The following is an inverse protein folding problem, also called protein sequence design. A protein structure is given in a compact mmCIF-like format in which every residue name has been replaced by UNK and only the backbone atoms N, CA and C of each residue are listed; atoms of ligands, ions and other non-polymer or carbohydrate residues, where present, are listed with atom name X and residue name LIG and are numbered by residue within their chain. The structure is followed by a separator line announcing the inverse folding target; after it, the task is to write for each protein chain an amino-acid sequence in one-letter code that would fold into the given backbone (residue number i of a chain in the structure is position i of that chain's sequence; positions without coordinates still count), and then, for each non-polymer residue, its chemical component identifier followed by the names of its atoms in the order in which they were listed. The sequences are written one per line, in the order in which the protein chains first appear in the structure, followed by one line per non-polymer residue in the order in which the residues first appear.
data_IF_964957453036
#
_entry.id   IF_964957453036
#
_cell.length_a   1.000
_cell.length_b   1.000
_cell.length_c   1.000
_cell.angle_alpha   90.00
_cell.angle_beta   90.00
_cell.angle_gamma   90.00
#
_symmetry.space_group_name_H-M   'P 1'
#
loop_
_entity.id
_entity.type
_entity.pdbx_description
1 polymer ?
#
# COMPACT_ATOMS: atom_id res chain seq x y z
N UNK A 1 4.38 -8.50 6.98
CA UNK A 1 5.22 -9.42 7.86
C UNK A 1 6.71 -9.73 6.95
N UNK A 2 7.78 -8.66 7.32
CA UNK A 2 9.14 -8.82 7.03
C UNK A 2 10.25 -10.19 6.85
N UNK A 3 9.83 -10.89 6.06
CA UNK A 3 10.98 -11.56 5.62
C UNK A 3 12.23 -11.53 5.43
N UNK A 4 12.99 -11.42 6.78
CA UNK A 4 14.32 -11.65 6.55
C UNK A 4 15.35 -12.34 5.45
N UNK A 5 14.63 -13.58 4.90
CA UNK A 5 15.45 -14.56 3.70
C UNK A 5 14.31 -14.80 3.26
N UNK A 6 14.29 -13.79 2.00
CA UNK A 6 13.70 -14.44 0.72
C UNK A 6 14.23 -15.61 0.20
N UNK A 7 13.75 -16.78 0.09
CA UNK A 7 14.41 -18.06 -0.61
C UNK A 7 14.37 -17.66 -2.36
N UNK A 8 15.47 -17.93 -3.08
CA UNK A 8 15.50 -17.74 -4.60
C UNK A 8 14.01 -18.78 -5.09
N UNK A 9 13.12 -19.46 -4.51
CA UNK A 9 11.57 -19.81 -5.25
C UNK A 9 11.18 -18.99 -4.54
N UNK A 10 11.30 -18.34 -3.43
CA UNK A 10 9.69 -16.75 -3.38
C UNK A 10 10.69 -16.11 -4.58
N UNK A 11 11.43 -15.67 -4.55
CA UNK A 11 12.10 -14.58 -5.53
C UNK A 11 11.80 -14.61 -6.90
N UNK A 12 11.89 -15.79 -7.86
CA UNK A 12 11.64 -16.03 -8.49
C UNK A 12 9.70 -16.11 -9.07
N UNK A 13 9.33 -16.64 -8.08
CA UNK A 13 7.81 -16.52 -7.79
C UNK A 13 7.31 -15.67 -7.92
N UNK A 14 7.90 -14.01 -7.12
CA UNK A 14 7.38 -12.77 -7.02
C UNK A 14 7.44 -12.13 -8.62
N UNK A 15 8.74 -12.62 -9.07
CA UNK A 15 9.04 -11.19 -10.28
C UNK A 15 8.68 -12.15 -11.17
N UNK A 16 8.17 -13.37 -11.40
CA UNK A 16 6.68 -14.44 -12.30
C UNK A 16 5.68 -13.42 -12.28
N UNK A 17 5.29 -12.95 -11.05
CA UNK A 17 4.00 -12.97 -10.85
C UNK A 17 3.71 -11.37 -11.37
N UNK A 18 4.82 -10.48 -11.33
CA UNK A 18 5.35 -8.88 -11.08
C UNK A 18 5.38 -8.71 -12.89
N UNK A 19 5.67 -9.77 -13.57
CA UNK A 19 5.56 -9.93 -15.32
C UNK A 19 4.16 -10.10 -15.40
N UNK A 20 3.53 -10.81 -14.94
CA UNK A 20 2.17 -11.70 -15.35
C UNK A 20 1.34 -10.03 -14.77
N UNK A 21 1.54 -9.58 -13.88
CA UNK A 21 0.73 -8.66 -13.44
C UNK A 21 0.79 -7.45 -14.20
N UNK A 22 2.24 -6.68 -14.81
CA UNK A 22 2.74 -6.13 -16.02
C UNK A 22 2.24 -6.43 -17.08
N UNK A 23 1.99 -7.61 -17.95
CA UNK A 23 1.18 -8.01 -18.92
C UNK A 23 0.04 -7.98 -19.21
N UNK A 24 -0.51 -8.22 -18.15
CA UNK A 24 -2.34 -7.90 -18.08
C UNK A 24 -2.96 -6.63 -17.59
N UNK A 25 -1.91 -5.44 -17.02
CA UNK A 25 -2.22 -4.19 -16.95
C UNK A 25 -2.04 -3.89 -18.22
N UNK A 26 -0.91 -4.03 -18.93
CA UNK A 26 -1.03 -3.45 -20.22
C UNK A 26 -2.11 -3.48 -21.15
N UNK A 27 -2.81 -5.05 -21.16
CA UNK A 27 -3.62 -5.32 -22.31
C UNK A 27 -4.82 -4.48 -22.09
N UNK A 28 -4.88 -4.44 -20.32
CA UNK A 28 -5.74 -3.37 -19.69
C UNK A 28 -6.33 -2.19 -19.96
N UNK A 29 -4.99 -1.44 -20.33
CA UNK A 29 -4.71 -0.11 -20.51
C UNK A 29 -5.43 0.35 -21.77
N UNK A 30 -4.71 -0.76 -22.73
CA UNK A 30 -5.41 -0.84 -24.35
C UNK A 30 -6.38 -0.74 -24.59
N UNK A 31 -7.43 -1.62 -23.74
CA UNK A 31 -8.95 -1.95 -23.92
C UNK A 31 -9.31 -0.74 -23.10
N UNK A 32 -9.09 -0.12 -22.21
CA UNK A 32 -9.61 1.33 -21.63
C UNK A 32 -9.01 2.26 -22.67
N UNK A 33 -8.34 2.15 -23.29
CA UNK A 33 -8.03 3.52 -23.74
C UNK A 33 -9.25 3.60 -25.40
N UNK A 34 -9.13 2.12 -25.76
CA UNK A 34 -10.24 2.14 -27.05
C UNK A 34 -11.74 2.22 -26.14
N UNK A 35 -11.99 1.70 -25.33
CA UNK A 35 -13.61 2.15 -24.79
C UNK A 35 -13.52 2.50 -23.44
N UNK A 36 -13.02 3.94 -23.34
CA UNK A 36 -13.06 4.15 -22.06
C UNK A 36 -14.33 4.21 -20.56
N UNK A 37 -14.06 3.89 -19.36
CA UNK A 37 -15.53 3.71 -18.33
C UNK A 37 -15.37 4.95 -17.29
N UNK A 38 -16.19 4.56 -16.03
CA UNK A 38 -15.73 4.99 -15.21
C UNK A 38 -15.19 4.86 -14.01
N UNK A 39 -13.77 4.30 -14.40
CA UNK A 39 -13.04 3.75 -13.97
C UNK A 39 -11.42 4.37 -13.27
N UNK A 40 -10.80 4.41 -12.60
CA UNK A 40 -9.60 4.57 -12.19
C UNK A 40 -8.63 4.48 -13.28
N UNK A 41 -8.61 3.78 -13.79
CA UNK A 41 -7.66 3.41 -15.12
C UNK A 41 -7.99 4.36 -15.96
N UNK A 42 -8.99 3.89 -16.53
CA UNK A 42 -9.55 5.18 -17.78
C UNK A 42 -9.52 6.33 -17.08
N UNK A 43 -9.69 6.99 -15.91
CA UNK A 43 -9.05 8.45 -15.58
C UNK A 43 -7.67 8.45 -15.39
N UNK A 44 -6.74 7.37 -15.41
CA UNK A 44 -4.93 7.84 -15.25
C UNK A 44 -5.26 7.95 -16.68
N UNK A 45 -5.21 7.01 -17.93
CA UNK A 45 -4.79 7.10 -19.50
C UNK A 45 -5.82 8.14 -19.77
N UNK A 46 -6.60 8.90 -19.45
CA UNK A 46 -6.81 10.04 -20.17
C UNK A 46 -6.26 10.70 -19.53
N UNK A 47 -5.94 11.27 -18.01
CA UNK A 47 -5.39 12.93 -17.62
C UNK A 47 -4.21 13.08 -18.38
N UNK A 48 -4.37 14.57 -18.39
CA UNK A 48 -3.34 14.89 -18.92
C UNK A 48 -2.48 16.69 -18.56
N UNK A 49 -1.36 17.03 -18.20
CA UNK A 49 -1.68 18.05 -17.50
C UNK A 49 -0.15 18.80 -18.16
N UNK A 50 0.06 20.28 -18.95
CA UNK A 50 1.31 20.66 -19.47
C UNK A 50 1.41 19.89 -20.70
N UNK A 51 0.16 19.28 -21.29
CA UNK A 51 0.63 18.80 -22.73
C UNK A 51 0.99 17.57 -22.29
N UNK A 52 1.38 16.52 -21.52
CA UNK A 52 1.90 15.67 -21.08
C UNK A 52 0.89 14.70 -20.50
N UNK A 53 1.34 13.38 -21.13
CA UNK A 53 -0.01 12.16 -20.36
C UNK A 53 0.81 11.22 -20.03
N UNK A 54 0.25 10.70 -19.21
CA UNK A 54 1.35 9.24 -18.51
C UNK A 54 1.62 8.25 -19.54
N UNK A 55 2.89 7.81 -19.40
CA UNK A 55 3.19 6.77 -20.21
C UNK A 55 2.79 5.50 -19.37
N UNK A 56 2.04 4.48 -20.21
CA UNK A 56 1.62 3.22 -19.84
C UNK A 56 2.85 2.97 -18.94
N UNK A 57 4.05 2.89 -18.65
CA UNK A 57 4.72 2.28 -17.63
C UNK A 57 4.49 2.93 -16.07
N UNK A 58 3.85 4.27 -16.41
CA UNK A 58 3.82 5.16 -15.27
C UNK A 58 2.18 4.59 -14.93
N UNK A 59 1.38 4.59 -15.64
CA UNK A 59 0.20 4.34 -15.14
C UNK A 59 0.17 2.96 -14.57
N UNK A 60 0.80 1.77 -15.01
CA UNK A 60 0.76 0.54 -14.68
C UNK A 60 1.59 0.70 -13.41
N UNK A 61 2.78 1.57 -12.81
CA UNK A 61 3.22 1.74 -11.43
C UNK A 61 2.38 2.27 -10.92
N UNK A 62 1.90 3.04 -11.07
CA UNK A 62 0.67 3.92 -10.39
C UNK A 62 -0.03 2.80 -9.85
N UNK A 63 -0.72 2.51 -10.59
CA UNK A 63 -1.89 1.12 -10.44
C UNK A 63 -0.94 -0.01 -8.88
N UNK A 64 -0.09 -0.73 -9.62
CA UNK A 64 0.86 -1.30 -8.60
C UNK A 64 1.06 -0.62 -7.00
N UNK A 65 1.22 0.49 -6.97
CA UNK A 65 1.47 1.22 -6.11
C UNK A 65 0.51 1.09 -5.69
N UNK A 66 -0.63 1.90 -5.58
CA UNK A 66 -2.33 2.30 -5.32
C UNK A 66 -2.90 0.48 -4.68
N UNK A 67 -2.60 -0.71 -5.67
CA UNK A 67 -2.95 -1.79 -5.58
C UNK A 67 -2.40 -2.25 -3.57
N UNK A 68 -0.89 -2.04 -3.52
CA UNK A 68 -0.25 -2.51 -2.63
C UNK A 68 -0.15 -1.68 -1.49
N UNK A 69 -0.70 -0.20 -1.80
CA UNK A 69 -0.80 0.56 -1.31
C UNK A 69 -1.98 0.70 0.50
N UNK A 70 -3.34 0.08 -0.96
CA UNK A 70 -4.36 0.47 -0.47
C UNK A 70 -4.86 -1.07 0.33
N UNK A 71 -4.14 -2.37 -0.32
CA UNK A 71 -4.51 -3.65 0.26
C UNK A 71 -4.55 -4.15 1.63
N UNK A 72 -3.19 -3.89 1.48
CA UNK A 72 -2.64 -4.55 2.64
C UNK A 72 -2.69 -4.00 4.05
N UNK A 73 -2.63 -2.43 3.75
CA UNK A 73 -2.65 -2.01 4.57
C UNK A 73 -3.85 -2.08 5.57
N UNK A 74 -5.23 -2.06 4.74
CA UNK A 74 -6.83 -1.90 4.90
C UNK A 74 -7.02 -3.50 5.86
N UNK A 75 -6.91 -4.67 5.32
CA UNK A 75 -6.87 -6.16 5.44
C UNK A 75 -6.46 -6.16 6.80
N UNK A 76 -5.01 -5.74 6.86
CA UNK A 76 -4.29 -5.48 8.47
C UNK A 76 -4.83 -5.03 9.28
N UNK A 77 -4.81 -3.48 9.14
CA UNK A 77 -6.38 -2.72 9.97
C UNK A 77 -6.73 -3.55 10.40
N UNK A 78 -7.93 -4.12 9.67
CA UNK A 78 -9.06 -4.62 10.08
C UNK A 78 -8.90 -6.01 11.03
N UNK A 79 -7.88 -6.36 10.41
CA UNK A 79 -7.47 -7.93 11.03
C UNK A 79 -6.90 -7.98 12.68
N UNK A 80 -5.98 -6.42 12.63
CA UNK A 80 -5.21 -6.40 14.27
C UNK A 80 -6.50 -5.23 14.94
N UNK A 81 -7.26 -4.93 14.54
CA UNK A 81 -8.72 -4.33 15.22
C UNK A 81 -9.35 -5.12 15.99
N UNK A 82 -9.79 -6.28 14.91
CA UNK A 82 -10.01 -7.03 15.59
C UNK A 82 -9.65 -7.97 16.62
N UNK A 83 -8.78 -8.05 16.45
CA UNK A 83 -7.72 -9.33 17.56
C UNK A 83 -7.36 -8.56 18.37
N UNK A 84 -6.87 -7.15 18.60
CA UNK A 84 -6.82 -6.01 19.92
C UNK A 84 -8.24 -6.01 21.05
N UNK A 85 -9.48 -5.64 20.15
CA UNK A 85 -10.66 -5.70 20.89
C UNK A 85 -10.72 -7.29 21.11
N UNK A 86 -10.53 -8.11 20.81
CA UNK A 86 -10.86 -9.37 21.26
C UNK A 86 -9.57 -9.50 22.77
N UNK A 87 -8.70 -9.53 22.30
CA UNK A 87 -7.83 -9.68 23.25
C UNK A 87 -8.08 -8.86 24.55
N UNK A 88 -8.63 -7.85 24.69
CA UNK A 88 -8.75 -6.44 25.59
C UNK A 88 -10.24 -6.82 26.01
N UNK A 89 -10.65 -7.67 25.90
CA UNK A 89 -12.29 -7.86 25.77
C UNK A 89 -12.65 -7.11 25.56
N UNK A 90 -12.99 -5.73 24.82
CA UNK A 90 -13.79 -4.48 24.41
C UNK A 90 -14.72 -4.86 23.45
N UNK A 91 -16.32 -4.82 24.42
CA UNK A 91 -17.34 -5.64 23.63
C UNK A 91 -17.78 -3.93 22.41
N UNK A 92 -17.18 -4.44 21.33
CA UNK A 92 -18.15 -3.03 20.49
C UNK A 92 -19.47 -3.10 20.52
N UNK A 93 -20.42 -3.82 20.59
CA UNK A 93 -22.02 -3.52 21.15
C UNK A 93 -21.44 -1.99 21.97
N UNK A 94 -22.48 -0.83 20.79
CA UNK A 94 -22.67 0.28 21.76
C UNK A 94 -21.44 1.59 21.45
N UNK A 95 -20.09 0.73 20.82
CA UNK A 95 -18.99 1.56 21.50
C UNK A 95 -18.95 3.11 19.91
N UNK A 96 -19.56 2.79 19.28
CA UNK A 96 -19.92 3.80 18.77
C UNK A 96 -21.07 5.06 18.90
N UNK A 97 -21.48 4.70 20.07
CA UNK A 97 -23.13 5.39 20.81
C UNK A 97 -21.94 6.50 21.73
N UNK A 98 -20.57 5.49 22.16
CA UNK A 98 -19.82 6.31 23.67
C UNK A 98 -18.83 7.11 23.35
N UNK A 99 -18.37 6.62 21.74
CA UNK A 99 -17.17 7.45 21.13
C UNK A 99 -17.41 7.30 19.54
N UNK A 100 -17.16 8.72 18.93
CA UNK A 100 -17.06 9.05 17.40
C UNK A 100 -16.18 7.65 17.11
N UNK A 101 -16.89 6.89 15.84
CA UNK A 101 -16.24 5.97 15.46
C UNK A 101 -14.90 6.67 14.66
N UNK A 102 -14.59 8.18 14.10
CA UNK A 102 -13.62 7.73 13.55
C UNK A 102 -12.42 7.87 14.74
N UNK A 103 -12.19 8.48 15.97
CA UNK A 103 -11.44 7.94 17.01
C UNK A 103 -11.32 6.77 17.73
N UNK A 104 -12.43 5.55 17.23
CA UNK A 104 -12.22 4.34 17.23
C UNK A 104 -11.08 3.90 16.57
N UNK A 105 -11.30 4.12 15.39
CA UNK A 105 -10.57 3.56 13.79
C UNK A 105 -9.14 4.30 14.02
N UNK A 106 -9.08 5.54 14.48
CA UNK A 106 -7.44 6.14 15.17
C UNK A 106 -7.00 5.19 16.13
N UNK A 107 -7.40 5.20 16.99
CA UNK A 107 -6.99 4.41 18.24
C UNK A 107 -6.88 2.68 17.94
N UNK A 108 -7.34 2.34 17.49
CA UNK A 108 -6.80 0.80 17.00
C UNK A 108 -5.97 0.82 15.69
N UNK A 109 -5.91 2.02 14.71
CA UNK A 109 -4.40 1.89 13.91
C UNK A 109 -3.42 2.13 14.77
N UNK A 110 -3.40 2.94 16.27
CA UNK A 110 -2.45 3.21 16.85
C UNK A 110 -2.27 2.25 17.55
N UNK A 111 -3.28 1.40 18.41
CA UNK A 111 -2.74 0.04 18.95
C UNK A 111 -2.16 -0.80 18.07
N UNK A 112 -1.97 -1.04 17.05
CA UNK A 112 -1.40 -1.95 16.26
C UNK A 112 -1.66 -1.53 15.15
N UNK A 113 -0.25 -0.40 14.50
CA UNK A 113 -0.25 -0.26 13.21
C UNK A 113 -0.12 -0.98 12.20
N UNK A 114 -0.82 -1.42 11.01
CA UNK A 114 -0.63 -2.33 9.68
C UNK A 114 0.75 -2.32 9.27
N UNK A 115 1.34 -1.40 9.22
CA UNK A 115 2.51 -1.11 8.36
C UNK A 115 3.90 -0.64 9.93
N UNK A 116 4.99 -1.16 10.17
CA UNK A 116 5.78 -0.96 11.49
C UNK A 116 6.68 -0.25 11.32
N UNK A 117 7.55 -0.29 9.80
CA UNK A 117 8.39 0.52 9.64
C UNK A 117 8.03 0.80 8.01
N UNK A 118 9.22 1.89 7.73
CA UNK A 118 9.40 2.53 6.40
C UNK A 118 11.22 2.50 6.39
N UNK A 119 11.59 2.02 5.22
CA UNK A 119 13.31 2.41 5.44
C UNK A 119 13.44 3.81 4.78
N UNK A 120 14.76 4.00 5.24
CA UNK A 120 15.34 5.46 4.37
C UNK A 120 16.39 5.42 3.89
N UNK A 121 17.14 6.03 2.95
CA UNK A 121 18.51 5.83 2.95
C UNK A 121 19.22 6.85 3.27
N UNK A 122 20.63 6.97 3.88
CA UNK A 122 21.34 7.92 4.25
C UNK A 122 22.16 8.22 3.16
N UNK A 123 21.87 9.79 2.58
CA UNK A 123 22.15 9.94 1.45
C UNK A 123 23.44 10.45 1.97
N UNK A 124 24.05 11.25 3.23
CA UNK A 124 25.00 11.96 3.94
C UNK A 124 25.44 11.58 5.27
N UNK A 125 26.50 11.32 5.70
CA UNK A 125 26.92 11.05 6.67
C UNK A 125 26.25 11.61 7.88
N UNK A 126 25.60 11.38 9.10
CA UNK A 126 24.96 12.37 10.35
C UNK A 126 24.58 11.86 11.08
N UNK A 127 24.22 12.58 12.30
CA UNK A 127 23.95 12.16 13.58
C UNK A 127 22.41 12.11 13.82
N UNK A 128 21.73 11.07 14.38
CA UNK A 128 20.07 11.48 14.43
C UNK A 128 20.40 10.80 15.71
N UNK A 129 19.63 11.50 16.89
CA UNK A 129 19.45 11.04 18.08
C UNK A 129 20.38 10.50 18.96
N UNK A 130 22.07 11.24 18.81
CA UNK A 130 23.05 10.63 19.03
C UNK A 130 23.86 9.49 18.24
N UNK A 131 22.93 9.29 17.52
CA UNK A 131 23.44 7.93 16.24
C UNK A 131 24.52 8.32 15.32
N UNK A 132 25.61 7.91 15.08
CA UNK A 132 26.03 7.92 13.88
C UNK A 132 25.12 7.00 13.12
N UNK A 133 25.12 7.58 11.71
CA UNK A 133 25.03 7.00 9.93
C UNK A 133 25.57 6.88 8.98
N UNK A 134 25.82 6.06 8.68
CA UNK A 134 26.91 5.99 7.66
C UNK A 134 25.78 6.29 6.75
N UNK A 135 26.81 6.77 5.68
CA UNK A 135 26.07 7.31 3.89
C UNK A 135 25.89 5.88 3.80
N UNK A 136 24.78 5.44 3.01
CA UNK A 136 24.85 3.90 2.37
C UNK A 136 25.49 3.77 0.79
#
# INVERSE_FOLDING_TARGET
MYDLKVSDENANEAEAAAKDFYIYMSDLIDKKNNNPQNDMISRLSQVSENNQQLTKDQIICTVILLLNAGHEATVNTIGNSIVALLLNNISTKNLDKKYDIKNIIEELIRWDSPLQFFQRWVLEETVVSGINLSKN
#
